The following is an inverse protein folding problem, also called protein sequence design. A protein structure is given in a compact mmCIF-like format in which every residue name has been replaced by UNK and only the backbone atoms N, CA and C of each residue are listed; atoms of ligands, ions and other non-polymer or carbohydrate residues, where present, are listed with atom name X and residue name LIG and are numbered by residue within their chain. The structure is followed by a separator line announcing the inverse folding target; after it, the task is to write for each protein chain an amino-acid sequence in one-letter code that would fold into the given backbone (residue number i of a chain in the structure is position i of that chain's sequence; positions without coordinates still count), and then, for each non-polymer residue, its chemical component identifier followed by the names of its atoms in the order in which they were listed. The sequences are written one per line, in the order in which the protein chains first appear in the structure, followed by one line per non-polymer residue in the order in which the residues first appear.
data_IF_296370945868
#
_entry.id   IF_296370945868
#
_cell.length_a   1.000
_cell.length_b   1.000
_cell.length_c   1.000
_cell.angle_alpha   90.00
_cell.angle_beta   90.00
_cell.angle_gamma   90.00
#
_symmetry.space_group_name_H-M   'P 1'
#
loop_
_entity.id
_entity.type
_entity.pdbx_description
1 polymer ?
#
# COMPACT_ATOMS: atom_id res chain seq x y z
N UNK A 1 -18.70 -14.22 32.47
CA UNK A 1 -17.52 -13.79 32.69
C UNK A 1 -16.96 -13.67 31.73
N UNK A 2 -16.65 -14.61 30.29
CA UNK A 2 -15.77 -15.02 29.47
C UNK A 2 -16.04 -13.52 28.29
N UNK A 3 -17.31 -12.94 28.13
CA UNK A 3 -17.51 -11.50 27.44
C UNK A 3 -16.96 -10.12 27.98
N UNK A 4 -16.74 -10.08 29.48
CA UNK A 4 -16.24 -8.99 29.99
C UNK A 4 -15.34 -9.30 29.91
N UNK A 5 -14.17 -10.89 30.46
CA UNK A 5 -12.62 -10.73 30.06
C UNK A 5 -12.27 -10.22 28.71
N UNK A 6 -12.87 -10.61 27.31
CA UNK A 6 -12.52 -10.34 26.01
C UNK A 6 -12.71 -8.99 25.90
N UNK A 7 -13.96 -8.04 26.56
CA UNK A 7 -14.06 -6.90 26.51
C UNK A 7 -12.68 -5.74 27.24
N UNK A 8 -12.47 -6.53 28.45
CA UNK A 8 -11.30 -5.82 28.97
C UNK A 8 -9.78 -6.21 27.85
N UNK A 9 -9.78 -7.30 28.01
CA UNK A 9 -8.21 -7.25 26.91
C UNK A 9 -8.60 -6.36 25.98
N UNK A 10 -9.50 -6.12 24.39
CA UNK A 10 -9.43 -5.95 23.85
C UNK A 10 -9.41 -3.96 23.94
N UNK A 11 -10.01 -3.76 24.94
CA UNK A 11 -10.02 -2.47 25.90
C UNK A 11 -8.13 -1.77 26.40
N UNK A 12 -7.91 -3.08 26.34
CA UNK A 12 -6.04 -3.22 27.24
C UNK A 12 -5.45 -2.78 25.71
N UNK A 13 -5.54 -3.56 24.35
CA UNK A 13 -4.71 -3.72 22.59
C UNK A 13 -4.91 -2.13 22.75
N UNK A 14 -6.84 -1.78 22.60
CA UNK A 14 -6.89 -0.54 22.08
C UNK A 14 -6.16 0.81 22.53
N UNK A 15 -5.97 0.74 23.73
CA UNK A 15 -5.73 1.99 24.57
C UNK A 15 -4.05 1.71 24.43
N UNK A 16 -3.40 0.59 24.26
CA UNK A 16 -2.02 0.60 24.10
C UNK A 16 -1.62 0.67 22.63
N UNK A 17 -2.74 0.49 21.57
CA UNK A 17 -2.38 0.66 20.68
C UNK A 17 -2.50 2.01 20.18
N UNK A 18 -3.30 2.56 20.18
CA UNK A 18 -3.56 4.22 20.31
C UNK A 18 -2.62 5.04 21.14
N UNK A 19 -2.20 4.50 22.49
CA UNK A 19 -0.92 5.47 22.93
C UNK A 19 0.44 6.24 22.41
N UNK A 20 0.94 5.68 21.15
CA UNK A 20 1.93 6.18 20.51
C UNK A 20 1.42 7.61 19.62
N UNK A 21 -0.13 7.07 19.39
CA UNK A 21 -0.39 7.94 18.24
C UNK A 21 -0.91 9.28 19.23
N UNK A 22 -1.25 9.30 20.90
CA UNK A 22 -1.93 9.94 21.52
C UNK A 22 -0.87 10.79 21.41
N UNK A 23 0.22 10.30 22.07
CA UNK A 23 1.85 10.51 22.43
C UNK A 23 2.08 11.67 20.83
N UNK A 24 2.32 11.15 19.89
CA UNK A 24 3.00 11.83 18.90
C UNK A 24 1.97 13.34 18.69
N UNK A 25 0.75 13.31 18.74
CA UNK A 25 -0.60 14.23 18.89
C UNK A 25 -0.56 15.57 19.50
N UNK A 26 -0.14 15.16 20.91
CA UNK A 26 0.52 16.23 22.04
C UNK A 26 1.62 16.33 21.96
N UNK A 27 2.83 15.44 21.76
CA UNK A 27 4.23 15.99 21.88
C UNK A 27 4.26 17.27 20.21
N UNK A 28 3.63 16.92 19.60
CA UNK A 28 3.34 17.82 18.07
C UNK A 28 3.05 19.72 18.94
N UNK A 29 2.29 19.91 19.79
CA UNK A 29 2.25 20.81 20.30
C UNK A 29 3.30 21.17 21.82
N UNK A 30 4.16 20.69 22.11
CA UNK A 30 5.28 20.60 23.13
C UNK A 30 6.63 21.31 22.45
N UNK A 31 6.86 22.19 23.53
CA UNK A 31 8.43 23.16 23.06
C UNK A 31 9.40 21.88 23.00
N UNK A 32 10.62 22.11 22.30
CA UNK A 32 11.86 21.50 22.36
C UNK A 32 12.49 20.73 23.58
N UNK A 33 12.17 21.66 24.83
CA UNK A 33 12.44 21.42 25.89
C UNK A 33 11.75 20.31 26.73
N UNK A 34 10.25 20.68 26.93
CA UNK A 34 9.33 19.61 27.02
C UNK A 34 9.44 18.34 26.08
N UNK A 35 9.51 18.11 25.32
CA UNK A 35 9.89 16.82 24.39
C UNK A 35 10.64 15.91 25.16
N UNK A 36 12.02 16.92 25.51
CA UNK A 36 12.94 16.06 26.65
C UNK A 36 12.78 15.46 27.62
N UNK A 37 11.27 15.58 28.08
CA UNK A 37 11.28 15.46 29.89
C UNK A 37 9.94 14.41 29.63
N UNK A 38 10.46 12.99 29.48
CA UNK A 38 9.20 11.45 29.15
C UNK A 38 8.12 11.66 30.32
N UNK A 39 8.61 12.35 31.25
CA UNK A 39 7.36 12.33 32.36
C UNK A 39 6.03 12.89 32.26
N UNK A 40 6.13 13.77 31.19
CA UNK A 40 5.02 14.59 30.77
C UNK A 40 4.09 14.03 29.41
N UNK A 41 3.39 13.72 29.58
CA UNK A 41 2.31 13.37 28.73
C UNK A 41 1.80 14.66 27.44
N UNK A 42 1.05 15.81 28.53
CA UNK A 42 0.35 16.73 27.82
C UNK A 42 1.28 17.72 27.92
N UNK A 43 1.21 18.48 26.80
CA UNK A 43 2.16 19.93 26.74
C UNK A 43 1.90 20.90 27.77
N UNK A 44 2.63 21.73 28.67
CA UNK A 44 2.17 22.72 29.41
C UNK A 44 1.32 23.81 28.71
N UNK A 45 1.76 24.25 27.75
CA UNK A 45 1.04 25.25 26.85
C UNK A 45 1.44 24.80 25.02
N UNK A 46 -0.31 24.48 24.49
CA UNK A 46 0.10 24.35 22.87
C UNK A 46 0.13 25.59 22.22
N UNK A 47 1.77 25.27 22.10
CA UNK A 47 2.69 25.69 20.54
C UNK A 47 2.09 25.21 19.33
N UNK A 48 1.60 26.06 18.72
CA UNK A 48 1.71 25.61 17.37
C UNK A 48 2.87 25.95 16.55
N UNK A 49 4.22 26.58 16.84
CA UNK A 49 5.44 27.04 16.15
C UNK A 49 6.11 26.17 15.61
N UNK A 50 5.89 24.76 15.97
CA UNK A 50 6.73 23.57 14.60
C UNK A 50 5.65 23.61 13.36
N UNK A 51 4.53 23.36 13.63
CA UNK A 51 3.60 23.97 12.38
C UNK A 51 3.78 25.02 11.54
N UNK A 52 4.05 26.38 12.29
CA UNK A 52 4.61 27.90 11.49
C UNK A 52 5.42 27.21 10.76
N UNK A 53 6.99 26.62 11.28
CA UNK A 53 7.81 26.43 10.90
C UNK A 53 8.10 25.24 9.94
N UNK A 54 7.34 24.10 9.85
CA UNK A 54 7.05 23.23 8.81
C UNK A 54 6.46 24.17 7.56
N UNK A 55 5.30 24.67 7.56
CA UNK A 55 4.77 25.38 6.43
C UNK A 55 5.43 26.55 5.99
N UNK A 56 6.11 27.49 6.79
CA UNK A 56 7.12 28.34 6.47
C UNK A 56 8.39 27.93 5.05
N UNK A 57 8.38 26.49 5.23
CA UNK A 57 8.85 25.77 4.28
C UNK A 57 10.64 26.39 4.44
N UNK A 58 11.12 27.46 4.99
CA UNK A 58 12.41 27.13 5.79
C UNK A 58 13.32 26.54 6.28
N UNK A 59 12.79 24.93 6.49
CA UNK A 59 13.90 24.28 6.76
C UNK A 59 13.79 22.81 5.79
N UNK A 60 12.46 22.68 5.27
CA UNK A 60 12.09 21.71 4.58
C UNK A 60 10.96 22.20 3.66
N UNK A 61 10.91 22.27 2.09
CA UNK A 61 10.40 22.34 1.55
C UNK A 61 9.25 21.01 1.40
N UNK A 62 8.25 21.36 3.02
CA UNK A 62 6.95 20.26 3.12
C UNK A 62 6.20 19.86 2.55
N UNK A 63 6.00 20.88 1.87
CA UNK A 63 4.30 20.99 0.54
C UNK A 63 4.50 20.41 -0.64
N UNK A 64 5.99 20.65 -1.01
CA UNK A 64 6.05 19.46 -2.15
C UNK A 64 6.43 18.15 -1.95
N UNK A 65 7.47 18.15 -0.77
CA UNK A 65 7.59 16.84 -0.40
C UNK A 65 6.41 15.94 -0.15
N UNK A 66 5.14 16.72 0.31
CA UNK A 66 3.96 15.95 0.74
C UNK A 66 3.18 15.82 -0.46
N UNK A 67 3.28 16.57 -1.66
CA UNK A 67 2.96 16.46 -2.67
C UNK A 67 3.38 15.57 -3.26
N UNK A 68 4.53 15.34 -3.65
CA UNK A 68 5.26 14.71 -4.03
C UNK A 68 5.46 12.70 -3.77
N UNK A 69 5.37 12.77 -2.08
CA UNK A 69 4.80 11.60 -1.82
C UNK A 69 3.39 11.15 -1.84
N UNK A 70 2.43 11.95 -1.75
CA UNK A 70 1.07 11.56 -2.36
C UNK A 70 0.74 10.85 -3.73
N UNK A 71 1.39 11.44 -4.66
CA UNK A 71 1.84 11.60 -6.10
C UNK A 71 2.14 10.14 -6.37
N UNK A 72 3.30 9.78 -5.55
CA UNK A 72 3.68 8.52 -5.58
C UNK A 72 3.26 7.29 -5.52
N UNK A 73 2.37 7.67 -4.36
CA UNK A 73 2.07 6.73 -3.19
C UNK A 73 0.36 6.30 -3.97
N UNK A 74 0.05 7.26 -4.50
CA UNK A 74 -1.24 7.01 -5.19
C UNK A 74 -1.23 6.38 -6.99
N UNK A 75 0.06 6.76 -7.70
CA UNK A 75 0.27 6.45 -8.62
C UNK A 75 0.66 5.06 -8.48
N UNK A 76 1.74 4.17 -7.72
CA UNK A 76 2.30 3.52 -7.00
C UNK A 76 1.33 2.15 -7.27
N UNK A 77 -0.07 2.66 -5.68
CA UNK A 77 -0.93 1.99 -5.56
C UNK A 77 -2.03 1.45 -6.83
N UNK A 78 -2.10 2.53 -7.84
CA UNK A 78 -2.69 2.58 -8.44
C UNK A 78 -2.72 1.21 -10.17
N UNK A 79 -1.39 1.68 -9.77
CA UNK A 79 -0.94 1.16 -10.86
C UNK A 79 -0.45 -0.62 -10.64
N UNK A 80 -0.20 -0.89 -9.53
CA UNK A 80 0.44 -1.84 -8.82
C UNK A 80 -0.83 -3.03 -8.98
N UNK A 81 -2.15 -2.08 -8.57
CA UNK A 81 -3.80 -2.91 -8.19
C UNK A 81 -4.33 -3.52 -9.90
N UNK A 82 -3.78 -2.29 -10.73
CA UNK A 82 -4.29 -2.58 -11.83
C UNK A 82 -3.42 -3.47 -12.54
N UNK A 83 -2.39 -3.80 -12.75
CA UNK A 83 -1.47 -4.62 -13.24
C UNK A 83 -1.17 -6.00 -12.50
N UNK A 84 -1.55 -6.36 -11.19
CA UNK A 84 -1.89 -7.19 -10.19
C UNK A 84 -3.40 -7.53 -10.83
N UNK A 85 -3.99 -7.13 -10.86
CA UNK A 85 -5.59 -7.32 -11.02
C UNK A 85 -5.70 -7.96 -12.76
N UNK A 86 -5.55 -7.40 -13.82
CA UNK A 86 -4.54 -8.02 -15.23
C UNK A 86 -4.27 -9.35 -15.23
N UNK A 87 -3.01 -9.36 -13.89
CA UNK A 87 -2.12 -10.85 -13.99
C UNK A 87 -2.93 -11.63 -13.43
N UNK A 88 -3.77 -11.21 -12.24
CA UNK A 88 -4.66 -12.19 -12.13
C UNK A 88 -5.78 -12.37 -12.58
N UNK A 89 -6.54 -12.11 -13.57
CA UNK A 89 -7.70 -12.46 -14.16
C UNK A 89 -6.84 -13.07 -15.14
N UNK A 90 -5.58 -12.93 -15.88
CA UNK A 90 -5.08 -14.02 -16.51
C UNK A 90 -4.60 -15.52 -16.05
N UNK A 91 -4.39 -15.36 -14.44
CA UNK A 91 -3.48 -16.38 -14.40
C UNK A 91 -4.96 -16.99 -13.63
N UNK A 92 -6.03 -16.69 -13.36
CA UNK A 92 -7.42 -17.54 -13.26
C UNK A 92 -7.96 -18.12 -14.07
N UNK A 93 -8.51 -17.25 -15.22
CA UNK A 93 -9.22 -17.39 -16.47
C UNK A 93 -8.59 -18.41 -17.75
N UNK A 94 -7.21 -18.53 -17.80
CA UNK A 94 -6.68 -18.53 -18.93
C UNK A 94 -5.63 -19.52 -18.62
N UNK A 95 -5.54 -20.60 -19.80
CA UNK A 95 -4.98 -22.07 -19.49
C UNK A 95 -3.58 -21.89 -20.84
N UNK A 96 -2.09 -21.84 -20.33
CA UNK A 96 -1.58 -21.22 -21.21
C UNK A 96 0.11 -21.70 -20.17
N UNK A 97 0.78 -21.84 -21.28
CA UNK A 97 2.19 -22.44 -20.92
C UNK A 97 2.83 -21.40 -20.33
N UNK A 98 3.59 -21.71 -19.21
CA UNK A 98 4.47 -20.94 -18.16
C UNK A 98 3.71 -20.33 -16.67
N UNK A 99 2.04 -20.68 -16.88
CA UNK A 99 1.72 -19.87 -15.84
C UNK A 99 1.99 -20.52 -14.59
N UNK A 100 2.16 -21.68 -14.45
CA UNK A 100 2.94 -22.34 -13.41
C UNK A 100 3.92 -21.78 -12.69
N UNK A 101 5.15 -20.87 -13.75
CA UNK A 101 5.95 -20.26 -13.55
C UNK A 101 6.30 -18.85 -12.75
N UNK A 102 5.19 -18.21 -13.80
CA UNK A 102 4.07 -17.20 -12.79
C UNK A 102 4.02 -16.92 -11.54
N UNK A 103 3.14 -18.20 -11.56
CA UNK A 103 2.57 -18.22 -9.98
C UNK A 103 3.73 -18.50 -9.04
N UNK A 104 4.72 -19.61 -9.57
CA UNK A 104 5.93 -19.40 -8.83
C UNK A 104 6.41 -17.96 -8.34
N UNK A 105 6.58 -17.26 -9.57
CA UNK A 105 8.08 -16.30 -8.68
C UNK A 105 7.16 -15.16 -8.49
N UNK A 106 5.36 -14.80 -8.77
CA UNK A 106 4.59 -13.93 -7.74
C UNK A 106 5.27 -14.35 -5.85
N UNK A 107 5.03 -16.30 -5.77
CA UNK A 107 5.58 -16.30 -4.68
C UNK A 107 6.51 -15.73 -4.25
N UNK A 108 8.09 -16.23 -4.73
CA UNK A 108 8.95 -16.09 -4.86
C UNK A 108 9.22 -14.71 -4.01
N UNK A 109 8.62 -13.70 -4.75
CA UNK A 109 8.78 -11.74 -4.71
C UNK A 109 8.07 -12.23 -3.18
N UNK A 110 6.86 -12.55 -2.84
CA UNK A 110 6.29 -12.07 -1.16
C UNK A 110 7.69 -12.64 -0.44
N UNK A 111 8.62 -13.91 -0.45
CA UNK A 111 9.40 -14.81 0.27
C UNK A 111 10.56 -13.65 0.29
N UNK A 112 11.15 -13.03 -0.51
CA UNK A 112 12.04 -11.84 -0.80
C UNK A 112 12.19 -11.04 0.00
N UNK A 113 12.74 -10.82 1.18
CA UNK A 113 12.63 -9.19 2.12
C UNK A 113 13.16 -8.07 0.99
N UNK A 114 11.88 -7.05 1.05
CA UNK A 114 12.42 -5.43 0.26
C UNK A 114 13.77 -5.20 0.42
N UNK A 115 13.65 -4.91 2.26
CA UNK A 115 15.00 -4.73 2.94
C UNK A 115 16.42 -5.53 1.72
N UNK A 116 16.53 -6.47 2.21
CA UNK A 116 17.94 -6.64 1.23
C UNK A 116 17.51 -6.41 -0.41
N UNK A 117 16.81 -6.56 -0.93
CA UNK A 117 16.75 -4.94 -2.24
C UNK A 117 16.71 -3.82 -2.57
N UNK A 118 17.03 -3.01 -1.45
CA UNK A 118 17.45 -1.62 -1.78
C UNK A 118 18.69 -1.17 -1.89
N UNK A 119 20.06 -1.91 -1.79
CA UNK A 119 21.17 -1.74 -3.07
C UNK A 119 21.36 -2.19 -3.86
N UNK A 120 20.71 -3.13 -4.54
CA UNK A 120 20.57 -4.10 -5.38
C UNK A 120 19.53 -3.00 -6.62
N UNK A 121 18.81 -2.61 -6.45
CA UNK A 121 17.93 -1.47 -7.25
C UNK A 121 18.54 -0.20 -6.88
N UNK A 122 18.95 0.46 -5.99
CA UNK A 122 19.50 1.36 -6.05
C UNK A 122 20.90 2.00 -7.26
N UNK A 123 21.47 0.77 -7.12
CA UNK A 123 22.74 0.65 -8.07
C UNK A 123 22.05 0.38 -8.97
N UNK A 124 21.27 -0.15 -9.87
CA UNK A 124 20.35 -0.64 -11.15
C UNK A 124 20.13 0.72 -11.53
N UNK A 125 19.41 1.90 -10.41
CA UNK A 125 18.82 2.78 -11.17
C UNK A 125 19.63 4.20 -11.42
N UNK A 126 20.79 3.81 -10.33
CA UNK A 126 21.72 4.64 -10.94
C UNK A 126 22.53 4.33 -11.75
N UNK A 127 22.65 2.98 -12.15
CA UNK A 127 23.13 3.01 -13.96
C UNK A 127 22.29 3.30 -14.86
N UNK A 128 21.16 3.14 -14.60
CA UNK A 128 20.21 4.03 -15.39
C UNK A 128 19.73 5.22 -15.74
N UNK A 129 20.59 6.05 -14.64
CA UNK A 129 20.55 7.59 -14.71
C UNK A 129 19.21 7.98 -13.79
N UNK A 130 18.24 7.22 -13.26
CA UNK A 130 17.29 7.46 -12.64
C UNK A 130 16.93 7.78 -11.29
N UNK A 131 18.09 7.95 -10.62
CA UNK A 131 18.02 8.51 -9.00
C UNK A 131 17.38 10.27 -9.08
N UNK A 132 16.66 10.11 -8.15
CA UNK A 132 15.97 11.17 -8.10
C UNK A 132 15.34 11.58 -9.10
N UNK A 133 14.34 10.65 -9.60
CA UNK A 133 13.13 10.71 -10.23
C UNK A 133 12.08 9.87 -10.04
N UNK A 134 10.80 10.55 -9.22
CA UNK A 134 9.67 10.02 -8.88
C UNK A 134 9.49 8.48 -9.01
N UNK A 135 9.19 8.21 -10.92
CA UNK A 135 9.10 7.18 -11.42
C UNK A 135 9.84 6.01 -11.37
N UNK A 136 11.51 6.28 -10.76
CA UNK A 136 11.23 4.89 -10.41
C UNK A 136 11.28 4.24 -8.82
N UNK A 137 10.84 5.18 -7.95
CA UNK A 137 10.01 4.63 -6.82
C UNK A 137 8.44 4.22 -7.44
N UNK A 138 8.02 4.58 -8.17
CA UNK A 138 6.54 3.81 -8.62
C UNK A 138 6.74 2.54 -9.04
N UNK A 139 8.02 2.40 -10.36
CA UNK A 139 8.23 1.54 -11.15
C UNK A 139 8.63 0.35 -9.84
N UNK A 140 9.27 0.52 -8.79
CA UNK A 140 9.61 -0.34 -7.98
C UNK A 140 8.82 -1.35 -7.30
N UNK A 141 7.54 -0.46 -6.89
CA UNK A 141 6.46 -1.06 -6.56
C UNK A 141 5.23 -1.50 -7.40
N UNK A 142 5.32 -1.56 -8.85
CA UNK A 142 4.29 -1.91 -9.55
C UNK A 142 4.23 -3.41 -9.68
N UNK A 143 5.26 -3.80 -9.78
CA UNK A 143 4.99 -5.57 -9.27
C UNK A 143 4.96 -6.11 -8.22
N UNK A 144 3.84 -6.41 -7.77
CA UNK A 144 3.18 -7.04 -6.79
C UNK A 144 2.63 -8.54 -6.45
N UNK A 145 3.82 -9.35 -5.82
CA UNK A 145 3.57 -11.09 -5.72
C UNK A 145 2.27 -10.92 -5.01
N UNK A 146 2.04 -10.25 -3.83
CA UNK A 146 0.90 -10.69 -2.73
C UNK A 146 -0.42 -10.18 -3.58
N UNK A 147 -0.40 -9.16 -4.19
CA UNK A 147 -1.52 -8.41 -5.21
C UNK A 147 -2.27 -9.41 -6.34
N UNK A 148 -1.06 -10.19 -6.97
CA UNK A 148 -1.42 -10.89 -8.33
C UNK A 148 -1.76 -12.32 -7.82
N UNK A 149 -1.24 -12.80 -6.61
CA UNK A 149 -1.98 -13.97 -5.81
C UNK A 149 -3.49 -13.99 -5.43
N UNK A 150 -3.42 -12.83 -4.83
CA UNK A 150 -4.84 -12.23 -4.19
C UNK A 150 -6.31 -12.11 -5.15
N UNK A 151 -5.15 -11.40 -6.39
CA UNK A 151 -6.66 -11.06 -7.42
C UNK A 151 -6.43 -12.49 -8.33
N UNK A 152 -5.76 -13.40 -8.15
CA UNK A 152 -5.98 -14.55 -8.93
C UNK A 152 -6.87 -15.74 -8.04
N UNK A 153 -6.42 -15.33 -6.59
CA UNK A 153 -7.77 -16.06 -6.16
C UNK A 153 -9.06 -15.91 -5.72
N UNK A 154 -9.35 -14.25 -6.09
CA UNK A 154 -10.20 -13.76 -5.88
C UNK A 154 -11.06 -13.93 -7.32
N UNK A 155 -10.26 -13.98 -8.68
CA UNK A 155 -11.22 -13.95 -9.90
C UNK A 155 -11.60 -15.62 -10.35
N UNK A 156 -10.65 -16.73 -9.23
CA UNK A 156 -10.87 -18.04 -9.45
C UNK A 156 -12.27 -18.37 -8.97
N UNK A 157 -12.77 -17.89 -7.61
CA UNK A 157 -14.43 -17.45 -7.60
C UNK A 157 -15.37 -17.44 -8.02
N UNK A 158 -15.24 -16.65 -8.99
CA UNK A 158 -16.18 -16.21 -10.33
C UNK A 158 -16.10 -17.16 -11.20
N UNK A 159 -17.65 -17.56 -11.79
CA UNK A 159 -18.57 -18.72 -12.21
C UNK A 159 -17.83 -18.40 -13.84
N UNK A 160 -17.08 -19.56 -14.67
CA UNK A 160 -16.57 -19.27 -16.07
C UNK A 160 -17.56 -18.79 -17.13
N UNK A 161 -18.77 -19.26 -16.54
CA UNK A 161 -19.72 -18.76 -17.65
C UNK A 161 -19.90 -17.63 -17.84
N UNK A 162 -19.35 -16.77 -17.06
CA UNK A 162 -19.51 -15.05 -17.42
C UNK A 162 -18.35 -14.57 -18.48
N UNK A 163 -17.31 -15.63 -18.16
CA UNK A 163 -15.86 -15.41 -19.53
C UNK A 163 -16.45 -15.99 -20.74
N UNK A 164 -17.26 -17.09 -20.79
CA UNK A 164 -17.55 -17.44 -22.04
C UNK A 164 -19.08 -16.61 -22.77
N UNK A 165 -20.15 -16.74 -21.48
CA UNK A 165 -21.13 -15.63 -22.30
C UNK A 165 -20.61 -14.22 -22.84
N UNK A 166 -19.53 -13.58 -22.23
CA UNK A 166 -18.93 -12.50 -22.35
C UNK A 166 -18.24 -12.29 -24.08
N UNK A 167 -17.37 -13.67 -23.98
CA UNK A 167 -16.61 -14.35 -25.36
C UNK A 167 -17.94 -14.19 -26.76
N UNK A 168 -18.78 -14.90 -26.31
CA UNK A 168 -20.04 -15.33 -27.37
C UNK A 168 -20.59 -13.96 -27.74
N UNK A 169 -20.64 -12.85 -26.75
CA UNK A 169 -21.13 -11.75 -27.03
C UNK A 169 -19.91 -10.76 -27.86
N UNK A 170 -18.76 -11.02 -28.28
CA UNK A 170 -18.09 -10.67 -28.88
C UNK A 170 -16.81 -9.75 -27.93
N UNK A 171 -17.08 -9.51 -26.64
CA UNK A 171 -16.25 -8.52 -25.54
C UNK A 171 -15.22 -8.84 -25.92
N UNK A 172 -13.70 -7.79 -25.75
CA UNK A 172 -12.65 -7.51 -26.07
C UNK A 172 -12.42 -7.88 -24.36
N UNK A 173 -11.20 -8.77 -24.62
CA UNK A 173 -10.57 -9.04 -22.98
C UNK A 173 -10.50 -8.02 -22.39
N UNK A 174 -10.12 -6.18 -22.75
CA UNK A 174 -9.98 -5.21 -21.95
C UNK A 174 -11.67 -4.97 -21.41
N UNK A 175 -12.36 -5.02 -22.02
CA UNK A 175 -14.05 -4.95 -21.99
C UNK A 175 -14.29 -5.95 -21.30
N UNK A 176 -13.92 -7.53 -20.86
CA UNK A 176 -14.06 -8.28 -20.08
C UNK A 176 -13.96 -8.31 -18.39
N UNK A 177 -12.77 -7.66 -18.80
CA UNK A 177 -11.92 -7.41 -17.45
C UNK A 177 -12.53 -6.46 -16.61
N UNK A 178 -13.12 -4.90 -17.42
CA UNK A 178 -14.06 -4.14 -16.33
C UNK A 178 -15.55 -4.32 -15.95
N UNK A 179 -15.91 -5.36 -16.89
CA UNK A 179 -17.14 -5.48 -16.43
C UNK A 179 -17.19 -6.95 -15.82
N UNK A 180 -16.06 -7.65 -15.28
CA UNK A 180 -15.72 -8.67 -14.03
C UNK A 180 -15.16 -7.76 -12.81
N UNK A 181 -14.51 -6.81 -13.22
CA UNK A 181 -14.08 -5.85 -11.80
C UNK A 181 -15.38 -5.65 -10.58
N UNK A 182 -16.02 -5.45 -10.97
CA UNK A 182 -17.51 -4.86 -10.28
C UNK A 182 -17.53 -6.28 -9.19
N UNK A 183 -17.10 -7.36 -10.06
CA UNK A 183 -18.14 -8.57 -8.60
C UNK A 183 -17.13 -9.00 -8.16
N UNK A 184 -15.67 -8.62 -7.58
CA UNK A 184 -14.81 -8.47 -6.99
C UNK A 184 -15.60 -7.40 -5.47
N UNK A 185 -15.70 -6.60 -5.70
CA UNK A 185 -16.42 -5.75 -4.64
C UNK A 185 -17.00 -6.33 -3.48
N UNK A 186 -17.00 -6.47 -2.60
CA UNK A 186 -17.91 -7.02 -1.24
C UNK A 186 -19.12 -6.66 -1.30
N UNK A 187 -20.49 -7.17 -2.07
CA UNK A 187 -21.51 -6.59 -1.35
C UNK A 187 -21.80 -7.07 0.06
N UNK A 188 -21.79 -5.67 0.43
CA UNK A 188 -22.20 -5.62 2.24
C UNK A 188 -23.71 -5.39 1.72
#
# INVERSE_FOLDING_TARGET
MIRLFSFSLLLCFLIVSLYPFAWMFFSSFKTNKEIYQPSRFLPEKFDGQAYSMLLDGKFVDFGNGLWESVFVATSQSSLATLVSALTGLVLAKYSFRGKAFLIGAALIIILVPRQALVVPVFEWFNFLGWIGNSWSLILCGIASGLGVIFFTQSFKHLPNELMEVSRLEGYSPWRIFILILPFLLPVW
#
